data_IF_249039781697
#
_entry.id   IF_249039781697
#
_cell.length_a   1.000
_cell.length_b   1.000
_cell.length_c   1.000
_cell.angle_alpha   90.00
_cell.angle_beta   90.00
_cell.angle_gamma   90.00
#
_symmetry.space_group_name_H-M   'P 1'
#
loop_
_entity.id
_entity.type
_entity.pdbx_description
1 polymer ?
#
# COMPACT_ATOMS: atom_id res chain seq x y z
N UNK A 1 -8.32 6.31 44.51
CA UNK A 1 -9.52 5.69 43.29
C UNK A 1 -8.40 5.45 42.17
N UNK A 2 -8.99 3.80 41.61
CA UNK A 2 -8.63 3.28 41.16
C UNK A 2 -9.72 3.19 39.59
N UNK A 3 -8.87 4.12 38.72
CA UNK A 3 -9.61 4.02 37.35
C UNK A 3 -9.58 3.11 36.45
N UNK A 4 -10.49 1.79 36.57
CA UNK A 4 -10.61 0.91 35.95
C UNK A 4 -11.22 1.10 34.29
N UNK A 5 -10.67 1.87 33.49
CA UNK A 5 -11.21 2.00 32.22
C UNK A 5 -11.06 0.73 31.44
N UNK A 6 -12.79 -0.12 31.41
CA UNK A 6 -12.87 -1.21 30.18
C UNK A 6 -13.67 -0.49 29.37
N UNK A 7 -13.32 -0.43 27.74
CA UNK A 7 -14.09 -0.18 26.50
C UNK A 7 -14.82 -1.51 26.49
N UNK A 8 -16.05 -1.39 26.11
CA UNK A 8 -16.53 -2.25 25.02
C UNK A 8 -15.56 -2.01 23.64
N UNK A 9 -15.71 -2.95 22.69
CA UNK A 9 -14.12 -2.71 21.73
C UNK A 9 -15.27 -3.11 20.68
N UNK A 10 -15.34 -2.06 19.33
CA UNK A 10 -15.94 -2.72 18.30
C UNK A 10 -14.57 -2.75 16.44
N UNK A 11 -14.34 -3.90 16.97
CA UNK A 11 -12.93 -3.94 16.36
C UNK A 11 -13.19 -4.18 14.82
N UNK A 12 -14.16 -3.59 14.00
CA UNK A 12 -14.55 -3.12 13.06
C UNK A 12 -13.69 -1.78 12.80
N UNK A 13 -13.88 -1.00 13.52
CA UNK A 13 -13.78 0.30 13.59
C UNK A 13 -11.93 0.63 14.06
N UNK A 14 -11.43 -0.48 14.77
CA UNK A 14 -10.46 -0.73 14.90
C UNK A 14 -9.11 -1.08 13.91
N UNK A 15 -8.11 -0.25 14.26
CA UNK A 15 -6.53 -0.27 13.49
C UNK A 15 -5.43 -0.73 13.88
N UNK A 16 -4.42 -1.09 12.95
CA UNK A 16 -2.57 -1.03 13.77
C UNK A 16 -2.36 -0.10 12.66
N UNK A 17 -1.56 0.60 13.70
CA UNK A 17 -0.93 1.80 12.75
C UNK A 17 0.49 1.37 13.13
N UNK A 18 1.40 1.58 11.75
CA UNK A 18 2.93 1.22 11.80
C UNK A 18 3.47 2.19 11.35
N UNK A 19 3.94 2.57 11.74
CA UNK A 19 5.13 3.80 10.95
C UNK A 19 6.28 3.46 10.63
N UNK A 20 6.63 3.54 9.71
CA UNK A 20 7.55 2.42 8.34
C UNK A 20 8.65 3.68 8.09
N UNK A 21 9.96 3.32 8.14
CA UNK A 21 10.73 3.85 7.08
C UNK A 21 11.54 2.82 6.11
N UNK A 22 11.16 2.65 5.08
CA UNK A 22 11.87 2.04 4.17
C UNK A 22 12.87 2.77 3.48
N UNK A 23 13.60 1.83 3.00
CA UNK A 23 14.97 2.38 1.76
C UNK A 23 14.78 1.76 0.67
N UNK A 24 13.29 2.34 -0.11
CA UNK A 24 13.57 2.00 -1.66
C UNK A 24 14.85 2.17 -2.48
N UNK A 25 15.87 1.10 -3.28
CA UNK A 25 16.61 1.28 -3.95
C UNK A 25 16.69 1.45 -5.37
N UNK A 26 17.09 2.52 -6.39
CA UNK A 26 16.84 2.12 -7.41
C UNK A 26 18.06 1.80 -8.47
N UNK A 27 17.66 1.24 -9.73
CA UNK A 27 18.90 0.60 -10.78
C UNK A 27 19.28 1.38 -11.31
N UNK A 28 19.00 2.45 -11.45
CA UNK A 28 18.67 3.96 -12.71
C UNK A 28 18.87 5.54 -12.07
N UNK A 29 19.65 5.96 -12.89
CA UNK A 29 18.99 7.17 -12.49
C UNK A 29 17.84 8.03 -12.87
N UNK A 30 17.59 8.63 -12.03
CA UNK A 30 16.55 9.60 -12.98
C UNK A 30 17.11 10.65 -13.38
N UNK A 31 17.03 10.87 -14.82
CA UNK A 31 18.04 11.58 -15.36
C UNK A 31 17.21 13.55 -15.36
N UNK A 32 18.03 14.43 -15.81
CA UNK A 32 17.82 15.45 -15.38
C UNK A 32 16.69 16.11 -16.03
N UNK A 33 15.37 15.96 -15.27
CA UNK A 33 13.99 16.79 -15.16
C UNK A 33 14.43 18.42 -15.25
N UNK A 34 14.01 18.61 -16.36
CA UNK A 34 13.96 20.32 -15.70
C UNK A 34 13.60 21.21 -14.67
N UNK A 35 13.88 21.58 -13.96
CA UNK A 35 13.72 22.45 -12.62
C UNK A 35 11.78 23.04 -12.76
N UNK A 36 11.19 23.31 -14.29
CA UNK A 36 10.18 23.50 -14.25
C UNK A 36 9.19 22.08 -14.10
N UNK A 37 9.60 20.67 -13.86
CA UNK A 37 8.69 19.89 -14.03
C UNK A 37 9.12 19.00 -12.76
N UNK A 38 10.44 19.17 -12.08
CA UNK A 38 10.68 18.06 -10.76
C UNK A 38 9.84 17.79 -9.88
N UNK A 39 9.23 18.99 -9.56
CA UNK A 39 7.97 19.06 -8.41
C UNK A 39 6.77 18.71 -8.83
N UNK A 40 6.49 18.48 -9.82
CA UNK A 40 4.92 17.82 -11.21
C UNK A 40 4.97 16.47 -11.12
N UNK A 41 6.34 16.09 -11.31
CA UNK A 41 6.29 14.77 -12.16
C UNK A 41 6.32 13.49 -10.27
N UNK A 42 5.84 13.15 -10.16
CA UNK A 42 5.87 12.23 -9.15
C UNK A 42 5.61 10.09 -9.19
N UNK A 43 6.20 9.84 -8.21
CA UNK A 43 6.27 8.71 -8.04
C UNK A 43 5.53 8.06 -6.65
N UNK A 44 4.63 7.10 -6.97
CA UNK A 44 4.35 6.74 -5.90
C UNK A 44 4.75 5.59 -5.13
N UNK A 45 5.22 5.47 -4.41
CA UNK A 45 5.14 4.10 -3.04
C UNK A 45 4.75 3.71 -2.41
N UNK A 46 3.98 2.76 -1.97
CA UNK A 46 2.84 2.21 -1.17
C UNK A 46 2.78 0.71 -1.45
N UNK A 47 1.08 0.08 -0.76
CA UNK A 47 0.64 -1.43 -0.75
C UNK A 47 -0.87 -0.64 -1.45
N UNK A 48 -0.93 -2.06 -1.54
CA UNK A 48 -2.72 -1.71 -2.38
C UNK A 48 -3.34 -2.04 -1.38
N UNK A 49 -3.37 -2.12 -0.09
CA UNK A 49 -3.96 -2.26 1.07
C UNK A 49 -3.11 -2.39 2.22
N UNK A 50 -3.48 -1.76 3.12
CA UNK A 50 -2.45 -1.69 4.35
C UNK A 50 -2.25 -3.50 5.04
N UNK A 51 -3.01 -3.94 5.04
CA UNK A 51 -3.18 -5.85 5.46
C UNK A 51 -2.33 -6.49 4.80
N UNK A 52 -1.44 -6.17 3.47
CA UNK A 52 -0.76 -6.75 2.44
C UNK A 52 0.64 -6.82 3.17
N UNK A 53 0.85 -5.87 3.67
CA UNK A 53 2.22 -5.79 4.23
C UNK A 53 2.43 -6.82 5.67
N UNK A 54 1.92 -7.57 6.26
CA UNK A 54 1.88 -8.58 6.92
C UNK A 54 2.16 -9.90 6.16
N UNK A 55 3.40 -10.79 6.20
CA UNK A 55 3.50 -11.16 5.48
C UNK A 55 3.14 -13.12 6.82
N UNK A 56 3.48 -12.78 7.87
CA UNK A 56 3.12 -13.96 8.81
C UNK A 56 2.20 -13.42 10.26
N UNK A 57 1.27 -13.80 10.62
CA UNK A 57 0.87 -13.61 11.91
C UNK A 57 0.69 -14.86 12.70
N UNK A 58 0.75 -14.80 13.72
CA UNK A 58 0.50 -16.10 14.98
C UNK A 58 -0.66 -15.12 16.49
N UNK A 59 -1.68 -15.36 16.67
CA UNK A 59 -2.54 -15.06 17.65
C UNK A 59 -2.22 -15.73 19.19
N UNK A 60 -1.97 -14.92 20.27
CA UNK A 60 -1.85 -16.07 21.46
C UNK A 60 -2.87 -15.17 22.49
N UNK A 61 -3.52 -16.08 23.46
CA UNK A 61 -4.26 -15.46 24.45
C UNK A 61 -4.17 -15.78 25.70
N UNK A 62 -3.50 -14.90 26.64
CA UNK A 62 -3.12 -15.00 27.78
C UNK A 62 -1.62 -16.05 27.51
N UNK A 63 -0.83 -15.21 26.73
CA UNK A 63 0.96 -16.21 26.42
C UNK A 63 0.73 -17.48 25.88
N UNK A 64 -0.78 -17.93 25.70
CA UNK A 64 -0.87 -19.00 25.06
C UNK A 64 -1.31 -19.10 23.55
N UNK A 65 -0.60 -19.46 22.27
CA UNK A 65 -0.70 -19.73 20.84
C UNK A 65 -2.36 -20.13 21.11
N UNK A 66 -3.12 -20.04 20.03
CA UNK A 66 -4.54 -20.27 19.75
C UNK A 66 -4.31 -21.16 18.63
N UNK A 67 -4.78 -22.15 18.89
CA UNK A 67 -4.90 -23.54 18.04
C UNK A 67 -5.59 -22.91 16.24
N UNK A 68 -4.56 -23.09 15.43
CA UNK A 68 -5.27 -23.04 13.82
C UNK A 68 -5.09 -21.31 13.51
N UNK A 69 -4.35 -20.77 14.48
CA UNK A 69 -4.13 -18.97 14.33
C UNK A 69 -3.25 -18.65 13.41
N UNK A 70 -2.00 -19.73 13.26
CA UNK A 70 -0.80 -19.18 12.55
C UNK A 70 -1.25 -19.13 11.15
N UNK A 71 -0.73 -18.36 10.43
CA UNK A 71 -0.97 -17.83 9.02
C UNK A 71 0.73 -17.57 8.69
N UNK A 72 1.23 -18.73 7.62
CA UNK A 72 2.22 -18.47 6.78
C UNK A 72 2.33 -17.27 5.65
N UNK A 73 1.18 -16.92 5.05
CA UNK A 73 1.46 -16.17 3.76
C UNK A 73 -0.27 -15.83 3.88
N UNK A 74 -0.36 -14.38 5.09
CA UNK A 74 -1.11 -13.52 5.36
C UNK A 74 -1.38 -12.19 4.19
N UNK A 75 -0.33 -12.88 3.48
CA UNK A 75 -0.08 -11.00 2.16
C UNK A 75 -1.04 -11.99 1.04
N UNK A 76 -1.16 -12.82 0.87
CA UNK A 76 -1.86 -13.80 -0.34
C UNK A 76 -3.69 -13.85 0.68
N UNK A 77 -3.47 -13.99 1.67
CA UNK A 77 -4.88 -14.38 2.36
C UNK A 77 -5.80 -12.79 1.89
N UNK A 78 -4.75 -11.36 2.36
CA UNK A 78 -5.16 -10.52 2.26
C UNK A 78 -5.63 -9.87 1.06
N UNK A 79 -4.83 -10.41 0.05
CA UNK A 79 -4.87 -10.23 -1.35
C UNK A 79 -6.74 -11.05 -2.09
N UNK A 80 -6.74 -11.98 -1.21
CA UNK A 80 -8.03 -12.76 -1.66
C UNK A 80 -9.41 -12.28 -0.89
N UNK A 81 -9.10 -11.93 0.27
CA UNK A 81 -9.96 -11.23 0.95
C UNK A 81 -10.69 -9.72 0.36
N UNK A 82 -9.16 -9.27 0.00
CA UNK A 82 -9.29 -8.15 -0.94
C UNK A 82 -10.17 -7.93 -2.15
N UNK A 83 -9.46 -8.86 -2.80
CA UNK A 83 -10.34 -9.18 -4.05
C UNK A 83 -12.11 -9.92 -3.96
N UNK A 84 -12.51 -10.10 -3.08
CA UNK A 84 -13.84 -10.51 -3.15
C UNK A 84 -14.99 -9.32 -2.22
N UNK A 85 -13.81 -8.51 -1.40
CA UNK A 85 -14.64 -7.09 -0.87
C UNK A 85 -15.12 -6.38 -2.24
N UNK A 86 -16.54 -5.78 -2.00
CA UNK A 86 -16.93 -4.70 -3.05
C UNK A 86 -16.31 -3.22 -3.08
N UNK A 87 -16.11 -2.68 -3.98
CA UNK A 87 -15.81 -1.36 -4.50
C UNK A 87 -15.86 -0.41 -3.84
N UNK A 88 -17.22 -0.33 -3.34
CA UNK A 88 -17.83 0.46 -2.48
C UNK A 88 -17.53 0.55 -1.35
N UNK A 89 -16.92 -0.61 -0.53
CA UNK A 89 -16.37 -0.85 1.18
C UNK A 89 -14.45 0.11 0.80
N UNK A 90 -14.33 -0.17 -0.62
CA UNK A 90 -12.57 -0.01 -0.65
C UNK A 90 -12.78 1.30 -0.75
N UNK A 91 -13.96 1.94 -1.20
CA UNK A 91 -13.62 3.51 -1.44
C UNK A 91 -13.89 4.10 -0.01
N UNK A 92 -14.70 4.19 0.54
CA UNK A 92 -15.23 4.70 1.72
C UNK A 92 -14.01 4.47 3.20
N UNK A 93 -13.31 3.17 2.71
CA UNK A 93 -11.96 3.45 4.06
C UNK A 93 -10.65 4.47 3.54
N UNK A 94 -10.76 5.02 3.95
CA UNK A 94 -9.61 6.17 3.58
C UNK A 94 -8.16 5.58 4.26
N UNK A 95 -7.08 5.87 4.05
CA UNK A 95 -5.78 5.06 4.24
C UNK A 95 -5.89 3.87 4.29
N UNK A 96 -6.60 3.21 3.53
CA UNK A 96 -6.45 1.36 3.64
C UNK A 96 -6.60 0.91 2.52
N UNK A 97 -6.74 1.47 1.55
CA UNK A 97 -6.57 0.78 -0.34
C UNK A 97 -5.85 1.94 -0.81
N UNK A 98 -4.96 1.75 -1.81
CA UNK A 98 -4.28 2.40 -2.74
C UNK A 98 -4.91 1.90 -4.16
N UNK A 99 -6.05 2.67 -4.82
CA UNK A 99 -6.96 2.43 -6.13
C UNK A 99 -6.18 3.16 -7.16
N UNK A 100 -5.93 2.94 -8.25
CA UNK A 100 -5.14 3.47 -9.16
C UNK A 100 -5.68 4.63 -9.32
N UNK A 101 -6.87 4.63 -9.91
CA UNK A 101 -7.57 5.74 -10.11
C UNK A 101 -7.51 6.71 -8.78
N UNK A 102 -7.76 6.79 -7.53
CA UNK A 102 -7.21 7.41 -6.33
C UNK A 102 -5.97 8.09 -6.46
N UNK A 103 -4.62 6.96 -6.30
CA UNK A 103 -3.44 7.44 -7.04
C UNK A 103 -3.25 8.30 -8.35
N UNK A 104 -3.75 8.17 -9.10
CA UNK A 104 -3.81 9.17 -10.61
C UNK A 104 -4.29 10.29 -10.12
N UNK A 105 -5.04 10.67 -9.09
CA UNK A 105 -5.97 11.95 -8.68
C UNK A 105 -4.88 12.52 -7.64
N UNK A 106 -3.80 12.15 -7.19
CA UNK A 106 -2.99 12.47 -5.89
C UNK A 106 -3.65 12.25 -4.83
N UNK A 107 -4.77 11.33 -4.87
CA UNK A 107 -5.83 11.12 -3.69
C UNK A 107 -4.72 10.67 -2.29
N UNK A 108 -5.05 12.06 -1.38
CA UNK A 108 -3.91 11.97 0.12
C UNK A 108 -4.26 10.47 1.12
N UNK A 109 -5.42 10.58 0.91
CA UNK A 109 -5.83 8.78 1.54
C UNK A 109 -5.23 7.89 1.02
N UNK A 110 -4.57 7.62 0.45
CA UNK A 110 -3.85 6.66 -0.49
C UNK A 110 -2.66 5.67 0.62
N UNK A 111 -2.61 4.68 0.55
CA UNK A 111 -1.95 3.61 1.18
C UNK A 111 -0.39 3.71 0.99
N UNK A 112 0.06 4.80 0.92
CA UNK A 112 1.78 5.06 0.87
C UNK A 112 1.85 6.48 0.66
N UNK A 113 3.56 6.58 -0.04
CA UNK A 113 3.52 8.01 0.15
C UNK A 113 3.87 8.49 -1.40
N UNK A 114 3.70 9.99 -1.85
CA UNK A 114 4.22 10.60 -3.13
C UNK A 114 5.53 11.16 -3.24
N UNK A 115 6.56 10.53 -4.42
CA UNK A 115 7.58 11.66 -4.12
C UNK A 115 7.75 12.46 -5.47
N UNK A 116 8.64 13.46 -5.17
CA UNK A 116 9.09 14.09 -6.12
C UNK A 116 9.50 13.69 -6.83
N UNK A 117 10.18 13.92 -7.86
CA UNK A 117 11.54 13.78 -8.88
C UNK A 117 12.50 14.93 -8.07
N UNK A 118 12.13 15.69 -7.51
CA UNK A 118 12.93 16.54 -7.05
C UNK A 118 13.55 16.03 -5.82
N UNK A 119 12.72 15.21 -4.74
CA UNK A 119 13.31 14.83 -3.69
C UNK A 119 14.08 13.56 -3.97
N UNK A 120 13.74 13.04 -5.61
CA UNK A 120 14.60 11.66 -6.09
C UNK A 120 15.69 12.16 -6.16
N UNK A 121 15.77 12.94 -6.70
CA UNK A 121 17.04 13.71 -7.35
C UNK A 121 18.09 14.55 -6.47
N UNK A 122 17.44 14.86 -5.16
CA UNK A 122 18.13 15.14 -3.93
C UNK A 122 18.77 14.14 -3.19
N UNK A 123 17.65 13.10 -3.18
CA UNK A 123 17.94 12.72 -2.79
C UNK A 123 19.69 11.66 -3.32
N UNK A 124 19.30 11.31 -4.34
CA UNK A 124 20.24 10.39 -5.18
C UNK A 124 21.32 10.91 -6.01
N UNK A 125 21.11 12.36 -6.07
CA UNK A 125 22.25 12.90 -6.82
C UNK A 125 23.59 13.19 -6.47
N UNK A 126 23.94 13.11 -5.19
CA UNK A 126 25.03 12.77 -4.58
C UNK A 126 25.52 11.53 -4.41
N UNK A 127 24.67 10.91 -4.88
CA UNK A 127 25.07 9.07 -4.63
C UNK A 127 26.10 8.55 -5.54
N UNK A 128 27.18 7.99 -5.06
CA UNK A 128 27.95 7.25 -6.58
C UNK A 128 27.89 6.02 -6.87
N UNK A 129 27.04 5.03 -5.76
CA UNK A 129 27.16 3.92 -5.98
C UNK A 129 25.53 3.30 -6.14
N UNK A 130 25.81 2.46 -7.55
CA UNK A 130 24.19 1.66 -7.33
C UNK A 130 24.14 0.69 -7.02
N UNK A 131 22.99 0.10 -6.32
CA UNK A 131 21.62 1.24 -6.79
C UNK A 131 21.50 2.23 -5.83
N UNK A 132 20.87 3.31 -6.21
CA UNK A 132 21.21 4.20 -5.32
C UNK A 132 19.98 4.19 -3.95
N UNK A 133 19.94 5.31 -2.66
CA UNK A 133 19.12 4.65 -1.59
C UNK A 133 18.57 6.00 -1.59
N UNK A 134 16.75 5.76 -1.11
CA UNK A 134 16.26 6.90 -0.82
C UNK A 134 15.20 6.65 0.04
N UNK A 135 15.44 7.03 1.50
CA UNK A 135 15.01 6.88 3.22
C UNK A 135 13.69 7.83 2.71
N UNK A 136 12.41 6.98 2.95
CA UNK A 136 10.96 7.37 2.77
C UNK A 136 10.20 6.53 4.24
N UNK A 137 9.52 7.52 4.58
CA UNK A 137 9.16 7.49 6.18
C UNK A 137 7.22 7.64 5.66
N UNK A 138 6.51 6.31 6.18
CA UNK A 138 5.64 6.77 5.84
C UNK A 138 4.64 6.08 7.12
N UNK A 139 2.92 6.04 7.34
CA UNK A 139 2.13 5.41 8.02
C UNK A 139 1.81 4.43 7.37
N UNK A 140 1.35 2.91 8.10
CA UNK A 140 1.14 1.87 7.19
C UNK A 140 -0.34 1.68 8.25
N UNK A 141 -1.59 1.86 7.81
CA UNK A 141 -2.85 1.49 8.80
C UNK A 141 -3.68 -0.17 8.29
N UNK A 142 -3.83 -0.66 9.36
CA UNK A 142 -4.43 -2.24 8.85
C UNK A 142 -5.42 -2.13 9.59
N UNK A 143 -6.48 -2.22 8.93
CA UNK A 143 -7.81 -2.44 9.55
C UNK A 143 -7.67 -3.92 10.66
N UNK A 144 -8.15 -4.08 11.50
CA UNK A 144 -8.35 -4.82 12.16
C UNK A 144 -9.02 -6.41 11.72
N UNK A 145 -10.44 -5.87 11.25
CA UNK A 145 -11.21 -6.85 10.20
C UNK A 145 -10.54 -6.89 9.22
N UNK A 146 -9.42 -6.61 8.65
CA UNK A 146 -9.27 -7.39 7.43
C UNK A 146 -7.96 -8.62 7.99
N UNK A 147 -7.72 -8.50 8.86
CA UNK A 147 -7.47 -9.88 9.38
C UNK A 147 -8.33 -10.83 9.49
N UNK A 148 -8.19 -12.24 8.51
CA UNK A 148 -9.31 -12.95 8.51
C UNK A 148 -9.28 -13.79 10.12
N UNK A 149 -8.83 -14.12 11.07
CA UNK A 149 -8.49 -14.22 12.56
C UNK A 149 -9.56 -13.34 13.17
N UNK A 150 -10.04 -12.66 12.78
CA UNK A 150 -10.56 -11.15 13.39
C UNK A 150 -11.30 -10.43 12.59
N UNK A 151 -11.88 -11.25 11.37
CA UNK A 151 -12.92 -10.75 10.62
C UNK A 151 -13.97 -10.39 11.30
N UNK A 152 -14.15 -11.82 12.16
CA UNK A 152 -15.84 -11.98 12.52
C UNK A 152 -15.98 -10.91 14.04
N UNK A 153 -14.58 -10.95 14.32
CA UNK A 153 -15.01 -9.89 15.93
C UNK A 153 -15.47 -8.03 15.13
N UNK A 154 -16.67 -8.78 15.72
CA UNK A 154 -17.44 -7.09 15.59
C UNK A 154 -18.00 -6.33 16.41
N UNK A 155 -18.49 -6.64 17.67
CA UNK A 155 -19.04 -6.42 18.77
C UNK A 155 -18.69 -7.23 19.80
N UNK A 156 -17.24 -7.39 20.40
CA UNK A 156 -16.89 -7.96 21.51
C UNK A 156 -16.07 -7.10 21.99
N UNK A 157 -16.28 -7.73 23.54
CA UNK A 157 -15.57 -6.78 24.57
C UNK A 157 -13.72 -7.39 24.36
N UNK A 158 -13.34 -5.97 24.77
CA UNK A 158 -11.32 -6.40 25.17
C UNK A 158 -11.17 -6.93 26.52
N UNK A 159 -12.20 -6.30 27.28
CA UNK A 159 -12.13 -6.92 28.90
C UNK A 159 -12.63 -8.32 29.29
N UNK A 160 -13.08 -8.89 28.12
CA UNK A 160 -14.00 -10.03 28.73
C UNK A 160 -12.88 -11.51 28.07
N UNK A 161 -12.06 -11.21 26.86
CA UNK A 161 -10.87 -12.32 26.13
C UNK A 161 -9.75 -11.62 26.97
N UNK A 162 -9.25 -10.39 28.08
CA UNK A 162 -8.43 -10.53 28.27
C UNK A 162 -7.13 -10.36 27.48
N UNK A 163 -5.91 -10.92 27.41
CA UNK A 163 -4.98 -10.48 27.05
C UNK A 163 -5.09 -10.83 25.35
N UNK A 164 -4.53 -10.62 24.40
CA UNK A 164 -4.91 -10.91 23.50
C UNK A 164 -3.81 -9.94 22.56
N UNK A 165 -3.11 -10.84 22.29
CA UNK A 165 -1.95 -10.24 21.25
C UNK A 165 -1.39 -11.28 19.83
N UNK A 166 -1.68 -10.45 18.73
CA UNK A 166 -1.00 -10.79 17.31
C UNK A 166 0.82 -10.18 17.64
N UNK A 167 1.48 -11.66 16.88
CA UNK A 167 3.30 -11.36 16.75
C UNK A 167 2.80 -11.47 15.00
N UNK A 168 3.05 -10.84 14.30
CA UNK A 168 3.67 -10.60 12.97
C UNK A 168 4.66 -10.70 12.34
N UNK A 169 5.13 -10.62 11.09
CA UNK A 169 6.23 -10.14 10.15
C UNK A 169 5.84 -9.60 9.16
N UNK A 170 6.90 -8.57 8.97
CA UNK A 170 6.53 -7.59 7.36
C UNK A 170 7.13 -7.99 6.38
N UNK A 171 6.24 -7.69 5.54
CA UNK A 171 6.44 -8.36 3.90
C UNK A 171 7.27 -7.01 3.18
N UNK A 172 8.23 -7.06 2.95
CA UNK A 172 8.67 -5.92 2.31
C UNK A 172 8.75 -6.36 0.49
N UNK A 173 8.33 -7.16 0.22
CA UNK A 173 7.78 -7.83 -1.32
C UNK A 173 6.30 -7.38 -1.31
N UNK A 174 5.46 -7.12 -0.47
CA UNK A 174 4.29 -6.66 -0.37
C UNK A 174 4.06 -5.07 -1.23
N UNK A 175 5.27 -4.20 -0.98
CA UNK A 175 5.27 -3.08 -1.72
C UNK A 175 5.21 -2.61 -3.26
N UNK A 176 4.47 -2.01 -3.89
CA UNK A 176 4.72 -1.33 -5.55
C UNK A 176 4.78 -0.11 -4.84
N UNK A 177 5.03 -0.10 -6.59
CA UNK A 177 5.25 1.73 -7.23
C UNK A 177 4.13 2.11 -8.50
N UNK A 178 4.44 3.54 -8.96
CA UNK A 178 3.80 3.56 -9.72
C UNK A 178 4.19 5.26 -10.17
N UNK A 179 4.70 5.50 -11.35
CA UNK A 179 4.80 6.73 -11.94
C UNK A 179 3.26 7.71 -12.03
N UNK A 180 3.05 8.49 -11.59
CA UNK A 180 1.62 9.30 -11.67
C UNK A 180 1.54 10.05 -13.12
N UNK A 181 0.56 10.10 -13.66
CA UNK A 181 0.46 10.54 -14.90
C UNK A 181 0.80 11.83 -14.90
N UNK A 182 2.16 12.49 -15.79
CA UNK A 182 2.80 13.68 -15.39
C UNK A 182 1.83 14.70 -16.04
N UNK A 183 0.70 14.43 -17.07
CA UNK A 183 0.04 15.39 -16.91
C UNK A 183 -0.77 16.29 -15.85
N UNK A 184 -1.82 14.91 -15.05
CA UNK A 184 -2.22 15.15 -13.94
C UNK A 184 -1.72 15.51 -12.57
N UNK A 185 -0.48 14.86 -12.51
CA UNK A 185 0.16 15.47 -11.56
C UNK A 185 0.60 16.73 -11.64
N UNK A 186 1.70 17.22 -12.77
CA UNK A 186 2.47 18.69 -13.10
C UNK A 186 0.56 19.40 -12.90
N UNK A 187 -0.59 19.28 -13.72
CA UNK A 187 -1.73 19.79 -13.58
C UNK A 187 -2.18 20.64 -12.23
N UNK A 188 -2.34 19.48 -11.37
CA UNK A 188 -2.73 19.69 -9.89
C UNK A 188 -1.37 20.63 -9.40
N UNK A 189 -0.10 20.05 -9.29
CA UNK A 189 0.78 21.50 -8.87
C UNK A 189 0.80 22.62 -9.30
N UNK A 190 0.51 23.03 -10.90
CA UNK A 190 0.70 24.43 -11.12
C UNK A 190 -0.74 25.04 -10.65
N UNK A 191 -1.95 24.20 -10.82
CA UNK A 191 -2.79 25.11 -9.93
C UNK A 191 -2.83 25.48 -8.69
N UNK A 192 -2.34 24.42 -7.92
CA UNK A 192 -1.63 24.46 -6.32
C UNK A 192 -0.95 25.82 -6.37
N UNK A 193 0.17 25.81 -7.15
CA UNK A 193 1.00 27.29 -7.17
C UNK A 193 0.95 28.36 -8.04
N UNK A 194 0.04 28.48 -8.85
CA UNK A 194 -0.39 29.37 -9.73
C UNK A 194 0.17 30.93 -9.29
N UNK A 195 0.37 30.92 -8.43
CA UNK A 195 0.62 32.71 -8.09
C UNK A 195 2.19 32.93 -7.90
N UNK A 196 2.91 31.71 -7.74
CA UNK A 196 4.26 31.58 -7.51
C UNK A 196 4.93 31.57 -8.51
N UNK A 197 4.16 30.61 -10.05
CA UNK A 197 4.29 30.27 -10.72
C UNK A 197 4.20 31.54 -11.71
N UNK A 198 3.28 32.24 -11.73
CA UNK A 198 3.15 33.87 -12.32
C UNK A 198 4.18 34.36 -11.90
N UNK A 199 4.93 34.89 -10.76
CA UNK A 199 5.94 35.33 -10.19
C UNK A 199 7.31 34.85 -10.76
N UNK A 200 7.37 33.52 -11.35
CA UNK A 200 8.61 32.58 -11.73
C UNK A 200 9.11 33.12 -13.19
N UNK A 201 8.72 34.02 -13.40
CA UNK A 201 9.29 34.35 -15.18
C UNK A 201 8.57 33.97 -16.12
N UNK A 202 7.99 34.38 -17.52
CA UNK A 202 7.97 33.82 -18.45
C UNK A 202 7.97 32.36 -18.93
N UNK A 203 9.40 32.57 -19.10
CA UNK A 203 9.94 31.19 -19.72
C UNK A 203 9.58 29.69 -19.13
N UNK A 204 9.16 29.66 -17.54
CA UNK A 204 8.73 28.62 -16.97
C UNK A 204 7.09 28.44 -17.38
N UNK A 205 6.69 29.06 -17.73
CA UNK A 205 4.89 29.40 -18.30
C UNK A 205 5.22 28.43 -19.26
N UNK A 206 5.93 29.44 -20.58
CA UNK A 206 6.20 28.69 -21.77
C UNK A 206 6.66 26.97 -21.61
N UNK A 207 7.20 26.59 -20.94
CA UNK A 207 7.67 25.44 -21.10
C UNK A 207 6.66 24.35 -20.51
N UNK A 208 5.72 24.77 -19.49
CA UNK A 208 4.80 24.24 -19.20
C UNK A 208 3.20 23.86 -20.41
N UNK A 209 3.02 25.09 -20.92
CA UNK A 209 2.19 25.12 -22.42
C UNK A 209 2.58 24.34 -23.23
N UNK A 210 4.02 24.21 -23.58
CA UNK A 210 4.64 23.43 -24.25
C UNK A 210 4.39 21.56 -23.54
N UNK A 211 4.80 21.51 -22.41
CA UNK A 211 4.16 20.08 -22.23
C UNK A 211 2.92 19.71 -22.23
N UNK A 212 2.04 20.59 -22.12
CA UNK A 212 0.71 20.35 -22.20
C UNK A 212 0.09 19.88 -23.76
N UNK A 213 0.68 20.82 -24.83
CA UNK A 213 0.28 20.12 -25.99
C UNK A 213 0.85 19.38 -26.63
N UNK A 214 2.48 18.82 -26.34
CA UNK A 214 3.09 17.79 -27.08
C UNK A 214 2.87 16.84 -25.92
N UNK A 215 2.60 16.32 -24.90
CA UNK A 215 2.27 15.61 -24.32
C UNK A 215 0.56 14.34 -24.48
N UNK A 216 -0.02 15.25 -25.09
CA UNK A 216 -1.43 14.94 -25.56
C UNK A 216 -0.68 14.13 -26.84
N UNK A 217 0.09 14.20 -27.51
CA UNK A 217 0.20 13.86 -28.92
C UNK A 217 1.12 12.62 -29.30
N UNK A 218 1.82 12.66 -28.40
CA UNK A 218 3.31 11.52 -28.15
C UNK A 218 3.18 10.23 -27.01
N UNK A 219 3.00 10.78 -25.75
CA UNK A 219 3.47 9.84 -24.95
C UNK A 219 2.15 9.00 -24.43
N UNK A 220 1.62 7.78 -24.50
CA UNK A 220 0.83 7.14 -24.02
C UNK A 220 1.00 6.48 -22.57
N UNK A 221 0.18 6.60 -21.72
CA UNK A 221 0.57 6.47 -19.83
C UNK A 221 -0.13 4.89 -19.93
N UNK A 222 0.62 3.87 -18.96
CA UNK A 222 0.09 2.62 -18.66
C UNK A 222 -0.41 2.58 -17.23
N UNK A 223 -1.49 2.60 -17.01
CA UNK A 223 -2.58 2.65 -16.30
C UNK A 223 -2.56 0.76 -14.91
N UNK A 224 -0.88 1.12 -15.02
CA UNK A 224 -0.70 -0.31 -13.56
C UNK A 224 0.17 0.14 -12.34
N UNK A 225 0.29 -0.79 -11.21
CA UNK A 225 1.00 -0.78 -10.11
C UNK A 225 2.52 -1.78 -10.92
N UNK A 226 3.58 -1.83 -10.26
CA UNK A 226 4.71 -2.73 -10.00
C UNK A 226 4.78 -3.42 -9.42
N UNK A 227 5.21 -3.91 -8.99
CA UNK A 227 5.61 -4.80 -7.52
C UNK A 227 7.14 -4.55 -7.57
N UNK A 228 7.98 -3.94 -6.54
CA UNK A 228 9.23 -3.83 -5.91
C UNK A 228 9.91 -5.11 -6.39
N UNK A 229 10.98 -5.02 -6.94
CA UNK A 229 11.67 -5.90 -7.30
C UNK A 229 11.10 -6.32 -8.93
N UNK A 230 9.97 -5.60 -9.43
CA UNK A 230 10.33 -5.89 -10.97
C UNK A 230 10.44 -4.60 -11.54
N UNK A 231 10.50 -4.62 -12.93
CA UNK A 231 11.52 -3.49 -13.83
C UNK A 231 9.69 -2.74 -14.13
N UNK A 232 10.09 -1.72 -14.45
CA UNK A 232 8.97 -1.16 -15.19
C UNK A 232 9.69 0.38 -15.91
N UNK A 233 9.12 0.39 -17.07
CA UNK A 233 9.64 1.32 -17.98
C UNK A 233 8.86 2.92 -17.65
N UNK A 234 9.43 3.77 -16.73
CA UNK A 234 9.56 5.25 -16.35
C UNK A 234 10.09 6.30 -17.51
N UNK A 235 9.52 7.10 -17.12
CA UNK A 235 9.90 8.26 -17.82
C UNK A 235 11.09 9.10 -16.51
N UNK A 236 12.05 8.94 -16.72
CA UNK A 236 13.39 9.36 -16.31
C UNK A 236 13.77 10.37 -16.56
N UNK A 237 13.57 11.09 -17.96
CA UNK A 237 14.07 12.85 -18.10
C UNK A 237 12.59 13.46 -18.97
N UNK A 238 12.59 14.01 -18.61
CA UNK A 238 11.96 15.55 -18.75
C UNK A 238 12.35 16.74 -18.95
N UNK A 239 12.17 17.13 -20.41
CA UNK A 239 12.95 18.59 -20.53
C UNK A 239 12.90 19.36 -22.23
N UNK A 240 12.99 20.36 -22.05
CA UNK A 240 12.83 21.16 -23.60
C UNK A 240 13.89 21.84 -23.90
N UNK A 241 14.41 21.45 -24.89
CA UNK A 241 15.77 21.24 -25.84
C UNK A 241 14.95 23.00 -26.48
N UNK A 242 16.12 23.68 -26.91
CA UNK A 242 15.76 24.85 -27.86
C UNK A 242 16.49 24.23 -29.42
N UNK A 243 15.86 24.32 -30.17
CA UNK A 243 16.55 24.03 -31.74
C UNK A 243 17.17 25.21 -32.05
N UNK A 244 18.83 24.99 -32.14
CA UNK A 244 19.16 25.93 -32.62
C UNK A 244 19.34 26.68 -33.98
N UNK A 245 17.94 26.70 -34.37
CA UNK A 245 18.08 27.44 -35.92
C UNK A 245 16.37 28.02 -35.89
N UNK A 246 15.74 27.78 -35.11
CA UNK A 246 13.86 28.26 -35.31
C UNK A 246 13.71 29.35 -33.77
N UNK A 247 14.44 29.58 -32.73
CA UNK A 247 14.13 29.59 -31.60
C UNK A 247 12.94 28.84 -30.96
N UNK A 248 12.08 27.80 -31.65
CA UNK A 248 11.19 27.07 -31.34
C UNK A 248 11.66 25.69 -30.14
N UNK A 249 11.20 25.35 -29.29
CA UNK A 249 11.56 24.70 -28.14
C UNK A 249 10.35 23.51 -28.28
N UNK A 250 11.57 22.47 -28.30
CA UNK A 250 11.30 21.03 -28.63
C UNK A 250 10.86 20.57 -27.17
N UNK A 251 10.23 19.39 -26.73
CA UNK A 251 9.67 18.58 -25.49
C UNK A 251 10.20 17.29 -25.50
N UNK A 252 10.97 17.22 -25.10
CA UNK A 252 12.07 15.52 -24.81
C UNK A 252 11.70 14.95 -23.34
N UNK A 253 10.96 13.58 -23.96
CA UNK A 253 10.89 12.89 -22.59
C UNK A 253 11.70 11.54 -22.92
N UNK A 254 12.17 10.90 -22.16
CA UNK A 254 12.57 9.64 -22.18
C UNK A 254 12.25 8.71 -21.23
N UNK A 255 12.12 7.58 -21.32
CA UNK A 255 11.88 6.15 -20.94
C UNK A 255 12.80 5.68 -21.06
N UNK A 256 13.18 4.97 -19.43
CA UNK A 256 14.15 3.90 -19.30
C UNK A 256 13.39 2.53 -18.14
N UNK A 257 13.75 1.40 -18.82
CA UNK A 257 13.45 0.56 -17.69
C UNK A 257 14.45 0.78 -16.38
N UNK A 258 13.49 0.79 -15.54
CA UNK A 258 13.63 0.55 -13.89
C UNK A 258 13.20 0.12 -12.94
N UNK A 259 14.19 -0.52 -11.99
CA UNK A 259 13.61 -1.42 -11.33
C UNK A 259 14.02 -1.01 -9.55
N UNK A 260 12.49 -0.84 -9.08
CA UNK A 260 13.10 -0.34 -7.36
C UNK A 260 12.65 -1.59 -7.19
N UNK A 261 13.55 -1.43 -5.45
CA UNK A 261 13.25 -2.58 -4.17
C UNK A 261 13.75 -2.01 -2.89
N UNK A 262 13.84 -3.12 -2.37
CA UNK A 262 13.83 -2.33 -0.69
C UNK A 262 15.03 -3.38 -0.30
N UNK A 263 16.05 -2.04 -0.07
CA UNK A 263 17.24 -2.87 0.55
C UNK A 263 17.32 -3.02 2.18
N UNK A 264 16.24 -2.32 2.61
CA UNK A 264 15.65 -2.68 4.37
C UNK A 264 15.08 -1.36 5.05
N UNK A 265 14.42 -1.90 5.64
CA UNK A 265 13.79 -1.20 6.52
C UNK A 265 13.56 -0.97 8.17
N UNK A 266 12.65 -0.12 8.90
CA UNK A 266 12.96 -0.16 10.31
C UNK A 266 11.29 0.30 10.46
N UNK A 267 11.17 -0.37 11.71
CA UNK A 267 9.35 -0.18 12.19
C UNK A 267 9.97 0.46 13.36
N UNK A 268 8.97 1.85 13.33
CA UNK A 268 9.90 2.93 14.45
C UNK A 268 8.65 2.84 15.38
N UNK A 269 7.54 2.62 15.26
CA UNK A 269 6.48 2.67 16.03
C UNK A 269 5.38 1.57 15.24
N UNK A 270 4.47 0.43 16.58
CA UNK A 270 3.45 0.17 16.02
C UNK A 270 1.97 0.84 16.98
N UNK A 271 1.05 1.09 16.59
CA UNK A 271 -0.43 1.54 17.66
C UNK A 271 -1.29 0.56 17.82
N UNK A 272 -1.72 0.02 18.49
CA UNK A 272 -3.32 -0.05 18.14
C UNK A 272 -3.96 0.94 18.41
N UNK A 273 -5.04 1.00 17.61
CA UNK A 273 -6.22 1.98 18.16
C UNK A 273 -7.63 1.05 17.76
N UNK A 274 -7.72 1.12 19.09
CA UNK A 274 -8.86 0.07 19.73
C UNK A 274 -10.45 1.07 19.73
N UNK A 275 -11.26 1.13 18.80
CA UNK A 275 -12.53 1.66 18.82
C UNK A 275 -13.31 0.97 19.80
N UNK A 276 -14.23 1.51 20.29
CA UNK A 276 -15.75 1.10 21.60
C UNK A 276 -16.45 1.97 21.80
N UNK A 277 -17.20 1.18 22.47
CA UNK A 277 -18.55 1.76 22.94
C UNK A 277 -17.96 1.96 24.43
N UNK A 278 -19.09 3.14 24.38
CA UNK A 278 -18.90 4.00 25.69
C UNK A 278 -20.19 2.74 27.00
N UNK A 279 -19.89 1.49 27.17
CA UNK A 279 -20.42 1.53 28.29
C UNK A 279 -20.62 1.66 29.72
N UNK A 280 -21.56 1.57 30.37
CA UNK A 280 -21.64 1.87 31.99
C UNK A 280 -21.13 0.41 32.29
N UNK A 281 -20.48 0.88 33.69
CA UNK A 281 -20.02 -0.38 34.75
C UNK A 281 -21.36 -1.18 35.04
N UNK A 282 -22.66 -0.82 35.17
CA UNK A 282 -23.63 -1.65 35.35
C UNK A 282 -23.97 -2.94 33.93
N UNK A 283 -24.04 -2.21 32.72
CA UNK A 283 -23.88 -3.24 31.65
C UNK A 283 -22.57 -3.65 31.95
N UNK A 284 -21.26 -3.36 32.06
CA UNK A 284 -20.07 -4.24 32.25
C UNK A 284 -20.29 -5.51 33.03
N UNK A 285 -21.16 -5.61 34.04
CA UNK A 285 -20.84 -6.61 35.33
C UNK A 285 -22.50 -7.50 34.54
N UNK A 286 -23.47 -7.12 34.17
CA UNK A 286 -24.42 -7.74 33.83
C UNK A 286 -23.59 -8.71 32.57
N UNK A 287 -22.93 -8.49 31.77
CA UNK A 287 -22.30 -9.03 30.44
C UNK A 287 -20.86 -10.25 30.59
N UNK A 288 -20.29 -9.79 32.19
CA UNK A 288 -19.39 -10.80 32.92
C UNK A 288 -20.24 -11.98 33.64
N UNK A 289 -21.17 -11.54 34.37
CA UNK A 289 -22.40 -12.71 34.52
C UNK A 289 -22.56 -13.51 33.49
N UNK A 290 -23.21 -12.73 32.35
CA UNK A 290 -23.80 -13.92 31.37
C UNK A 290 -23.30 -14.54 30.99
N UNK A 291 -21.21 -14.59 30.79
CA UNK A 291 -20.21 -15.40 30.06
C UNK A 291 -19.14 -16.25 31.40
N UNK A 292 -20.28 -15.73 32.73
CA UNK A 292 -19.42 -16.56 33.61
C UNK A 292 -19.96 -17.74 33.36
N UNK A 293 -21.19 -18.52 32.83
CA UNK A 293 -21.99 -19.83 32.60
C UNK A 293 -22.08 -19.99 31.39
N UNK A 294 -21.82 -19.04 30.27
CA UNK A 294 -21.57 -19.54 29.29
C UNK A 294 -20.34 -19.82 28.28
N UNK A 295 -19.88 -20.74 27.43
CA UNK A 295 -18.48 -20.51 27.01
C UNK A 295 -18.38 -19.13 25.32
N UNK A 296 -17.47 -18.58 25.91
CA UNK A 296 -17.66 -17.30 24.86
C UNK A 296 -16.77 -18.01 23.90
N UNK A 297 -17.40 -18.34 22.58
CA UNK A 297 -17.09 -18.54 21.06
C UNK A 297 -17.12 -17.63 20.17
N UNK A 298 -16.00 -17.13 19.28
CA UNK A 298 -16.28 -16.42 18.14
C UNK A 298 -15.91 -17.24 16.96
N UNK A 299 -16.12 -16.86 15.95
CA UNK A 299 -15.51 -18.17 14.74
C UNK A 299 -14.36 -16.93 14.08
N UNK A 300 -13.93 -17.50 13.29
CA UNK A 300 -12.61 -17.45 13.04
C UNK A 300 -12.76 -17.75 11.48
N UNK A 301 -11.85 -17.28 10.09
CA UNK A 301 -11.77 -17.27 8.95
C UNK A 301 -9.87 -17.63 8.95
N UNK A 302 -9.83 -18.48 8.13
CA UNK A 302 -8.74 -18.98 7.48
C UNK A 302 -8.27 -18.67 6.13
N UNK A 303 -7.05 -19.02 5.48
CA UNK A 303 -6.98 -19.41 4.25
C UNK A 303 -6.08 -20.71 4.22
N UNK A 304 -6.45 -21.89 3.53
CA UNK A 304 -5.57 -22.70 3.34
C UNK A 304 -5.30 -22.41 1.92
N UNK A 305 -3.88 -22.71 1.66
CA UNK A 305 -3.01 -22.54 0.37
C UNK A 305 -2.59 -23.85 -0.36
N UNK A 306 -3.39 -24.30 -1.51
CA UNK A 306 -2.75 -25.71 -1.82
C UNK A 306 -1.94 -25.28 -3.23
N UNK A 307 -0.65 -24.84 -3.40
CA UNK A 307 -0.39 -24.64 -4.41
C UNK A 307 -0.30 -25.45 -5.79
N UNK A 308 -0.12 -25.53 -6.51
CA UNK A 308 -0.07 -26.44 -8.03
C UNK A 308 1.34 -27.08 -8.41
N UNK A 309 1.30 -27.69 -7.85
CA UNK A 309 2.62 -28.93 -7.66
C UNK A 309 4.00 -28.58 -9.15
N UNK A 310 3.08 -28.10 -10.05
CA UNK A 310 3.83 -27.95 -11.18
C UNK A 310 4.07 -26.85 -11.43
N UNK A 311 5.23 -25.82 -12.10
CA UNK A 311 5.26 -24.54 -12.69
C UNK A 311 4.44 -24.86 -14.18
N UNK A 312 4.04 -23.45 -14.34
CA UNK A 312 3.16 -22.86 -16.28
C UNK A 312 4.26 -23.42 -16.71
N UNK A 313 4.40 -24.59 -17.79
CA UNK A 313 5.27 -24.70 -18.93
C UNK A 313 4.35 -23.36 -20.17
N UNK A 314 5.59 -23.41 -21.14
CA UNK A 314 5.09 -22.78 -22.36
C UNK A 314 3.37 -23.23 -23.13
N UNK A 315 3.46 -24.86 -22.89
CA UNK A 315 2.33 -25.85 -23.53
C UNK A 315 1.76 -25.89 -22.55
N UNK A 316 1.49 -25.05 -21.35
CA UNK A 316 0.11 -24.75 -20.44
C UNK A 316 1.12 -25.74 -19.14
N UNK A 317 -0.24 -26.29 -18.63
CA UNK A 317 -0.34 -26.60 -16.66
C UNK A 317 -1.31 -27.92 -17.22
N UNK A 318 -0.76 -29.12 -17.15
CA UNK A 318 -2.13 -30.20 -16.85
C UNK A 318 -1.72 -30.76 -15.49
N UNK A 319 -2.13 -30.57 -14.68
CA UNK A 319 -2.00 -31.64 -13.13
C UNK A 319 -4.02 -31.87 -12.60
N UNK A 320 -4.29 -32.70 -11.49
CA UNK A 320 -5.15 -33.10 -10.97
C UNK A 320 -4.61 -33.22 -9.21
N UNK A 321 -5.66 -32.54 -8.59
CA UNK A 321 -5.13 -32.64 -7.20
C UNK A 321 -6.45 -32.82 -6.56
N UNK A 322 -6.59 -33.88 -5.46
CA UNK A 322 -6.85 -34.10 -4.70
C UNK A 322 -7.31 -33.18 -3.57
N UNK A 323 -8.22 -32.56 -3.42
CA UNK A 323 -8.33 -31.79 -2.03
C UNK A 323 -9.26 -32.25 -0.56
N UNK A 324 -9.05 -32.75 0.49
CA UNK A 324 -9.81 -32.62 0.95
C UNK A 324 -10.80 -31.49 1.49
N UNK A 325 -12.28 -31.37 1.34
CA UNK A 325 -12.62 -29.71 1.90
C UNK A 325 -13.34 -30.60 3.56
N UNK A 326 -12.55 -29.50 4.35
CA UNK A 326 -13.74 -29.20 5.99
C UNK A 326 -14.15 -28.04 6.39
N UNK A 327 -15.22 -27.93 6.81
CA UNK A 327 -15.34 -26.52 7.08
C UNK A 327 -15.16 -25.23 6.42
N UNK A 328 -15.34 -25.13 4.83
CA UNK A 328 -15.38 -24.26 3.61
C UNK A 328 -16.15 -23.38 3.76
N UNK A 329 -16.24 -22.21 3.99
CA UNK A 329 -17.28 -21.31 2.83
C UNK A 329 -16.71 -20.62 2.03
N UNK A 330 -15.61 -20.99 1.13
CA UNK A 330 -15.40 -20.26 -0.26
C UNK A 330 -14.08 -21.35 -0.82
N UNK A 331 -13.99 -20.94 -2.28
CA UNK A 331 -12.99 -21.88 -2.68
C UNK A 331 -12.15 -20.80 -3.99
N UNK A 332 -11.25 -20.76 -3.86
CA UNK A 332 -10.66 -20.14 -5.08
C UNK A 332 -9.85 -20.72 -5.77
N UNK A 333 -9.91 -20.62 -7.00
CA UNK A 333 -8.47 -20.42 -8.27
C UNK A 333 -8.03 -19.60 -8.17
N UNK A 334 -6.67 -19.13 -8.03
CA UNK A 334 -5.53 -18.27 -8.05
C UNK A 334 -4.42 -18.63 -9.05
N UNK A 335 -4.50 -17.71 -10.28
CA UNK A 335 -3.58 -17.39 -11.32
C UNK A 335 -2.48 -16.54 -11.03
N UNK A 336 -1.59 -16.18 -10.32
CA UNK A 336 -0.90 -15.02 -10.64
C UNK A 336 -0.65 -14.68 -12.09
N UNK A 337 0.01 -13.30 -12.46
CA UNK A 337 0.36 -12.72 -13.67
C UNK A 337 1.98 -13.22 -13.60
N UNK A 338 2.64 -13.01 -12.70
CA UNK A 338 3.63 -13.74 -12.43
C UNK A 338 4.10 -14.46 -11.22
N UNK A 339 4.42 -15.35 -11.64
CA UNK A 339 4.90 -16.15 -10.62
C UNK A 339 6.89 -16.09 -10.22
N UNK A 340 6.84 -15.21 -9.15
CA UNK A 340 8.68 -15.17 -8.87
C UNK A 340 8.30 -15.81 -7.48
#
# INVERSE_FOLDING_TARGET
>A
MITETILLTQIQNSFVSIMLTANPQFDNKFEQFDGSYKDGVVLFVGLKSGSNIILEYTAYHRGRTIDGSLQNDATTESLIYNTIKPNSEKNNRKHIHSLYENIHKLDTSAHGTYITMREIEEAIGQQTNVPYLMPVRFRILIPLDDLLIISAFTDYRNGMFGDLKIKFKINPNAFMFAQVNPTVSLAKYYTKNKNELLSSGQQKQMDIDLFFRSWSLTFQYTKQFTQLGCTADLKTRIMTEQLTRSKLKNFVCDIAPVTVSIKNYVVTEVTANMAGYKATDACLAKVREFFSTISFVVPAQRVEIWPLPTSATLTGIRTSQNIPLSHITDFILLFPKDAR
#
